data_IF_517039414168
#
_entry.id   IF_517039414168
#
_cell.length_a   1.000
_cell.length_b   1.000
_cell.length_c   1.000
_cell.angle_alpha   90.00
_cell.angle_beta   90.00
_cell.angle_gamma   90.00
#
_symmetry.space_group_name_H-M   'P 1'
#
loop_
_entity.id
_entity.type
_entity.pdbx_description
1 polymer ?
#
# COMPACT_ATOMS: atom_id res chain seq x y z
N UNK A 1 11.60 -13.97 -15.89
CA UNK A 1 11.45 -12.74 -15.76
C UNK A 1 10.20 -12.72 -14.94
N UNK A 2 10.00 -12.81 -13.49
CA UNK A 2 8.64 -12.51 -13.07
C UNK A 2 8.01 -11.69 -13.35
N UNK A 3 6.03 -12.37 -13.38
CA UNK A 3 5.34 -10.95 -13.86
C UNK A 3 5.00 -10.53 -12.62
N UNK A 4 5.62 -9.27 -11.65
CA UNK A 4 5.45 -9.09 -10.68
C UNK A 4 4.22 -8.30 -10.43
N UNK A 5 3.84 -7.07 -11.71
CA UNK A 5 2.72 -7.01 -12.06
C UNK A 5 1.70 -7.14 -12.23
N UNK A 6 1.33 -8.89 -12.62
CA UNK A 6 -0.11 -9.35 -12.51
C UNK A 6 -0.57 -9.88 -11.25
N UNK A 7 0.60 -9.72 -10.56
CA UNK A 7 -0.04 -10.25 -8.61
C UNK A 7 -1.44 -9.55 -8.24
N UNK A 8 -1.68 -8.44 -8.44
CA UNK A 8 -2.76 -7.34 -8.22
C UNK A 8 -3.87 -8.05 -8.96
N UNK A 9 -3.82 -8.08 -10.41
CA UNK A 9 -4.87 -8.67 -11.07
C UNK A 9 -5.35 -10.31 -10.92
N UNK A 10 -4.29 -10.98 -10.42
CA UNK A 10 -4.56 -12.60 -9.75
C UNK A 10 -5.15 -12.33 -9.00
N UNK A 11 -5.13 -11.49 -7.82
CA UNK A 11 -5.67 -11.10 -6.48
C UNK A 11 -7.18 -10.83 -6.59
N UNK A 12 -7.54 -10.24 -7.91
CA UNK A 12 -9.29 -9.79 -8.00
C UNK A 12 -9.46 -10.88 -8.33
N UNK A 13 -9.26 -11.69 -9.73
CA UNK A 13 -9.18 -12.83 -10.27
C UNK A 13 -10.18 -13.63 -9.04
N UNK A 14 -9.01 -14.13 -8.18
CA UNK A 14 -9.27 -15.39 -7.18
C UNK A 14 -10.01 -14.24 -6.13
N UNK A 15 -10.13 -13.34 -5.74
CA UNK A 15 -11.45 -12.59 -5.38
C UNK A 15 -12.94 -12.85 -5.31
N UNK A 16 -12.73 -12.87 -7.03
CA UNK A 16 -14.44 -12.63 -7.36
C UNK A 16 -14.84 -14.40 -7.31
N UNK A 17 -13.84 -14.99 -8.25
CA UNK A 17 -13.92 -16.61 -8.00
C UNK A 17 -14.00 -17.88 -6.47
N UNK A 18 -13.26 -17.30 -5.58
CA UNK A 18 -13.58 -17.67 -4.04
C UNK A 18 -14.39 -17.02 -3.33
N UNK A 19 -15.38 -17.63 -2.54
CA UNK A 19 -16.26 -16.72 -1.70
C UNK A 19 -15.38 -16.67 -0.26
N UNK A 20 -14.35 -17.28 -0.32
CA UNK A 20 -13.63 -17.83 0.99
C UNK A 20 -13.19 -16.32 1.34
N UNK A 21 -12.74 -15.04 1.05
CA UNK A 21 -12.43 -13.87 1.50
C UNK A 21 -13.15 -13.04 1.63
N UNK A 22 -14.86 -13.06 1.05
CA UNK A 22 -15.54 -12.13 1.06
C UNK A 22 -15.83 -11.51 2.56
N UNK A 23 -15.70 -12.16 3.50
CA UNK A 23 -16.19 -11.29 4.80
C UNK A 23 -15.16 -10.35 5.04
N UNK A 24 -13.49 -10.66 4.87
CA UNK A 24 -12.68 -9.95 5.08
C UNK A 24 -12.54 -8.61 3.61
N UNK A 25 -12.83 -9.23 2.92
CA UNK A 25 -13.62 -8.01 1.75
C UNK A 25 -14.52 -7.21 1.83
N UNK A 26 -15.33 -7.43 2.81
CA UNK A 26 -16.33 -6.56 2.98
C UNK A 26 -16.27 -5.50 4.01
N UNK A 27 -15.12 -5.76 5.21
CA UNK A 27 -15.09 -5.62 6.01
C UNK A 27 -13.67 -4.09 5.57
N UNK A 28 -12.70 -4.65 5.04
CA UNK A 28 -11.79 -4.13 4.36
C UNK A 28 -12.88 -2.74 3.51
N UNK A 29 -13.43 -2.87 2.65
CA UNK A 29 -14.33 -2.18 1.79
C UNK A 29 -15.52 -1.23 2.47
N UNK A 30 -16.03 -1.66 4.13
CA UNK A 30 -16.23 -0.60 5.11
C UNK A 30 -15.32 0.30 5.49
N UNK A 31 -14.14 -0.42 5.89
CA UNK A 31 -13.07 0.36 6.52
C UNK A 31 -13.17 1.37 5.37
N UNK A 32 -12.89 1.30 4.24
CA UNK A 32 -12.42 2.42 2.96
C UNK A 32 -13.76 3.49 3.24
N UNK A 33 -15.23 3.03 3.01
CA UNK A 33 -16.34 4.11 2.82
C UNK A 33 -16.01 4.55 3.68
N UNK A 34 -15.72 4.11 5.21
CA UNK A 34 -15.31 4.96 6.69
C UNK A 34 -14.69 6.09 5.86
N UNK A 35 -13.81 5.51 6.02
CA UNK A 35 -12.12 6.83 5.79
C UNK A 35 -12.42 7.61 4.39
N UNK A 36 -13.24 7.16 3.51
CA UNK A 36 -13.68 8.00 2.00
C UNK A 36 -14.04 9.29 2.46
N UNK A 37 -15.69 8.79 3.60
CA UNK A 37 -16.57 9.94 3.46
C UNK A 37 -15.99 10.59 4.89
N UNK A 38 -15.37 10.54 5.26
CA UNK A 38 -14.09 11.18 6.64
C UNK A 38 -13.58 12.70 6.24
N UNK A 39 -12.77 11.98 4.67
CA UNK A 39 -11.48 12.84 4.20
C UNK A 39 -12.54 13.57 3.49
N UNK A 40 -13.83 13.10 2.66
CA UNK A 40 -14.31 13.80 1.89
C UNK A 40 -14.94 15.16 2.85
N UNK A 41 -15.42 14.65 3.87
CA UNK A 41 -16.38 15.91 4.97
C UNK A 41 -14.74 17.09 4.73
N UNK A 42 -13.68 16.36 5.99
CA UNK A 42 -12.51 17.49 5.83
C UNK A 42 -11.98 18.43 4.49
N UNK A 43 -11.97 17.19 3.22
CA UNK A 43 -11.60 18.25 2.01
C UNK A 43 -12.43 19.05 1.58
N UNK A 44 -13.76 18.80 1.88
CA UNK A 44 -14.79 19.70 0.94
C UNK A 44 -15.03 20.75 2.23
N UNK A 45 -14.56 21.00 3.23
CA UNK A 45 -14.67 21.73 4.21
C UNK A 45 -13.31 23.06 4.15
N UNK A 46 -12.30 22.40 4.00
CA UNK A 46 -10.94 22.65 3.84
C UNK A 46 -10.36 23.54 2.82
N UNK A 47 -10.34 22.01 1.67
CA UNK A 47 -9.24 22.10 0.54
C UNK A 47 -10.01 22.51 -1.12
N UNK A 48 -11.87 21.88 -1.12
CA UNK A 48 -12.28 22.29 -1.91
C UNK A 48 -12.63 23.50 -2.39
N UNK A 49 -12.70 24.89 -1.61
CA UNK A 49 -13.35 26.27 -2.07
C UNK A 49 -11.52 26.43 -2.72
N UNK A 50 -10.49 26.44 -2.55
CA UNK A 50 -9.10 26.83 -3.08
C UNK A 50 -9.30 26.29 -4.13
N UNK A 51 -9.69 24.43 -4.33
CA UNK A 51 -9.49 23.87 -5.58
C UNK A 51 -10.34 24.53 -7.09
N UNK A 52 -11.80 24.59 -6.31
CA UNK A 52 -12.66 24.75 -7.32
C UNK A 52 -12.12 26.58 -7.54
N UNK A 53 -12.03 27.59 -6.90
CA UNK A 53 -11.69 28.51 -7.38
C UNK A 53 -10.56 28.82 -8.49
N UNK A 54 -9.23 28.05 -7.76
CA UNK A 54 -8.12 27.70 -8.95
C UNK A 54 -8.70 26.76 -10.28
N UNK A 55 -9.36 25.72 -10.45
CA UNK A 55 -10.04 25.28 -11.94
C UNK A 55 -10.71 26.11 -12.28
N UNK A 56 -11.51 26.71 -11.72
CA UNK A 56 -12.58 28.09 -12.39
C UNK A 56 -12.09 29.09 -13.13
N UNK A 57 -11.21 29.64 -12.55
CA UNK A 57 -10.53 30.92 -13.13
C UNK A 57 -9.39 29.77 -14.37
N UNK A 58 -8.60 29.13 -14.39
CA UNK A 58 -7.95 28.17 -15.25
C UNK A 58 -8.70 27.60 -16.80
N UNK A 59 -10.28 27.32 -16.49
CA UNK A 59 -10.99 26.74 -17.15
C UNK A 59 -12.18 26.74 -17.27
N UNK A 60 -12.50 28.03 -16.60
CA UNK A 60 -14.01 28.85 -16.68
C UNK A 60 -14.98 27.52 -16.18
N UNK A 61 -16.16 27.64 -16.92
CA UNK A 61 -17.30 26.85 -16.27
C UNK A 61 -16.72 24.78 -16.16
N UNK A 62 -15.74 24.70 -17.33
CA UNK A 62 -15.77 23.44 -17.11
C UNK A 62 -14.54 23.13 -15.93
N UNK A 63 -13.92 24.23 -15.72
CA UNK A 63 -13.47 23.94 -14.54
C UNK A 63 -14.25 23.66 -13.10
N UNK A 64 -15.19 23.68 -13.10
CA UNK A 64 -15.89 23.16 -11.64
C UNK A 64 -16.04 21.51 -11.72
N UNK A 65 -16.25 21.03 -13.40
CA UNK A 65 -16.43 19.62 -13.20
C UNK A 65 -15.08 18.39 -12.75
N UNK A 66 -14.44 19.56 -13.48
CA UNK A 66 -13.21 19.00 -13.36
C UNK A 66 -12.46 19.30 -11.52
N UNK A 67 -12.72 20.37 -11.12
CA UNK A 67 -12.55 20.31 -9.94
C UNK A 67 -13.30 19.14 -8.92
N UNK A 68 -14.90 19.14 -9.08
CA UNK A 68 -15.72 17.90 -8.52
C UNK A 68 -14.70 16.43 -8.91
N UNK A 69 -14.48 16.16 -10.05
CA UNK A 69 -13.20 15.19 -10.52
C UNK A 69 -12.52 15.00 -9.98
N UNK A 70 -11.50 15.59 -9.58
CA UNK A 70 -10.50 16.07 -8.90
C UNK A 70 -10.50 16.51 -7.34
N UNK A 71 -11.47 16.25 -6.39
CA UNK A 71 -11.68 16.35 -5.46
C UNK A 71 -11.87 14.65 -5.16
N UNK A 72 -12.74 13.99 -6.10
CA UNK A 72 -13.33 12.82 -6.08
C UNK A 72 -12.09 12.01 -5.60
N UNK A 73 -10.84 12.24 -6.75
CA UNK A 73 -9.98 11.64 -7.01
C UNK A 73 -8.44 11.65 -5.63
N UNK A 74 -8.49 12.50 -5.07
CA UNK A 74 -7.87 13.61 -4.66
C UNK A 74 -8.20 12.39 -2.87
N UNK A 75 -9.16 12.79 -2.62
CA UNK A 75 -9.76 12.17 -1.81
C UNK A 75 -9.82 10.42 -1.58
N UNK A 76 -9.65 10.19 -2.56
CA UNK A 76 -9.18 8.63 -3.19
C UNK A 76 -7.88 8.27 -2.40
N UNK A 77 -7.49 9.08 -2.84
CA UNK A 77 -5.99 9.27 -2.86
C UNK A 77 -5.42 8.61 -1.10
N UNK A 78 -6.12 9.59 -0.58
CA UNK A 78 -5.64 9.45 0.99
C UNK A 78 -6.89 8.49 1.45
N UNK A 79 -7.59 8.12 1.38
CA UNK A 79 -8.38 7.21 1.59
C UNK A 79 -7.51 5.60 1.70
N UNK A 80 -7.39 5.41 0.46
CA UNK A 80 -7.29 4.29 0.12
C UNK A 80 -5.72 4.18 0.41
N UNK A 81 -4.78 5.16 0.91
CA UNK A 81 -3.56 5.17 1.99
C UNK A 81 -3.64 4.86 3.11
N UNK A 82 -4.60 5.31 3.72
CA UNK A 82 -5.05 4.81 5.70
C UNK A 82 -5.41 3.76 5.76
N UNK A 83 -6.21 3.03 4.16
CA UNK A 83 -7.10 1.91 4.92
C UNK A 83 -6.11 0.61 4.33
N UNK A 84 -5.33 1.09 3.75
CA UNK A 84 -3.79 -0.07 3.28
C UNK A 84 -3.31 0.33 4.53
N UNK A 85 -3.11 1.08 5.37
CA UNK A 85 -2.20 1.31 6.77
C UNK A 85 -3.25 0.24 7.68
N UNK A 86 -4.36 0.49 7.61
CA UNK A 86 -5.18 -0.15 8.59
C UNK A 86 -5.32 -1.66 8.04
N UNK A 87 -5.70 -1.75 6.97
CA UNK A 87 -5.56 -3.60 6.38
C UNK A 87 -4.63 -4.76 6.79
N UNK A 88 -3.63 -4.12 7.46
CA UNK A 88 -2.50 -5.08 7.67
C UNK A 88 -3.15 -6.26 8.57
N UNK A 89 -3.77 -6.44 9.65
CA UNK A 89 -4.44 -7.35 10.30
C UNK A 89 -5.14 -8.23 9.54
N UNK A 90 -5.86 -7.51 8.42
CA UNK A 90 -6.93 -8.43 7.89
C UNK A 90 -5.84 -9.67 6.53
N UNK A 91 -4.81 -8.73 6.21
CA UNK A 91 -4.34 -9.29 5.18
C UNK A 91 -3.17 -10.53 5.77
N UNK A 92 -3.02 -10.40 7.27
CA UNK A 92 -2.50 -11.85 7.88
C UNK A 92 -3.54 -13.07 8.07
N UNK A 93 -4.75 -12.41 8.18
CA UNK A 93 -5.71 -13.94 8.42
C UNK A 93 -6.26 -14.17 7.03
N UNK A 94 -5.81 -13.33 5.85
CA UNK A 94 -6.16 -13.51 4.36
C UNK A 94 -5.12 -14.55 4.00
N UNK A 95 -4.12 -14.43 4.35
CA UNK A 95 -2.63 -14.96 4.16
C UNK A 95 -3.16 -16.48 4.22
N UNK A 96 -2.92 -16.80 6.08
CA UNK A 96 -3.44 -18.19 6.56
C UNK A 96 -4.70 -18.96 5.77
N UNK A 97 -5.60 -18.08 5.65
CA UNK A 97 -6.96 -18.40 4.71
C UNK A 97 -6.15 -19.56 3.09
N UNK A 98 -5.61 -18.25 2.59
CA UNK A 98 -5.07 -19.12 1.45
C UNK A 98 -3.72 -19.98 1.04
N UNK A 99 -3.45 -20.12 2.93
CA UNK A 99 -2.64 -21.20 2.70
C UNK A 99 -3.40 -22.45 2.64
N UNK A 100 -3.80 -22.54 3.75
CA UNK A 100 -5.06 -23.45 3.81
C UNK A 100 -5.74 -24.20 2.51
N UNK A 101 -6.45 -22.89 1.68
CA UNK A 101 -6.82 -23.56 0.48
C UNK A 101 -6.10 -23.90 -0.53
N UNK A 102 -4.84 -23.84 -0.22
CA UNK A 102 -4.23 -24.87 -1.22
C UNK A 102 -3.50 -25.66 -0.62
N UNK A 103 -3.84 -26.36 0.46
CA UNK A 103 -3.06 -27.58 1.20
C UNK A 103 -0.98 -26.92 1.66
N UNK A 104 -0.57 -26.15 1.14
CA UNK A 104 0.46 -25.56 1.17
C UNK A 104 1.31 -25.24 2.42
N UNK A 105 0.71 -26.32 3.42
CA UNK A 105 1.19 -26.28 5.02
C UNK A 105 2.83 -26.38 5.60
N UNK A 106 3.11 -26.45 3.85
CA UNK A 106 4.98 -26.80 4.24
C UNK A 106 5.40 -25.18 3.97
N UNK A 107 4.88 -24.26 3.01
CA UNK A 107 4.94 -22.85 2.61
C UNK A 107 5.12 -22.08 3.68
N UNK A 108 3.73 -22.31 5.01
CA UNK A 108 3.59 -21.68 6.02
C UNK A 108 4.06 -22.01 7.31
N UNK A 109 4.49 -23.17 7.49
CA UNK A 109 5.98 -23.87 7.99
C UNK A 109 7.06 -22.66 8.02
N UNK A 110 7.51 -23.25 6.65
CA UNK A 110 9.02 -22.05 6.04
C UNK A 110 8.80 -20.90 6.57
N UNK A 111 7.86 -20.63 6.36
CA UNK A 111 7.79 -18.96 6.73
C UNK A 111 8.03 -18.41 8.51
N UNK A 112 7.58 -19.90 8.96
CA UNK A 112 7.34 -19.43 10.50
C UNK A 112 8.98 -19.93 11.37
N UNK A 113 9.19 -21.04 10.67
CA UNK A 113 10.27 -21.94 11.08
C UNK A 113 12.03 -21.46 10.56
N UNK A 114 12.15 -20.19 9.67
CA UNK A 114 13.30 -20.19 9.39
C UNK A 114 14.34 -19.49 10.53
N UNK A 115 15.44 -20.36 11.43
CA UNK A 115 15.91 -20.19 12.49
C UNK A 115 16.92 -18.54 12.05
N UNK A 116 16.28 -17.80 12.75
CA UNK A 116 17.41 -16.55 13.29
C UNK A 116 18.72 -16.69 13.56
N UNK A 117 19.50 -17.29 13.31
CA UNK A 117 20.79 -17.32 13.82
C UNK A 117 21.40 -15.87 13.52
N UNK A 118 21.50 -14.74 14.43
CA UNK A 118 21.93 -13.59 14.54
C UNK A 118 21.98 -12.60 15.51
N UNK A 119 23.38 -12.32 15.99
CA UNK A 119 23.26 -11.69 17.45
C UNK A 119 22.64 -10.52 17.74
N UNK A 120 22.30 -10.97 18.87
CA UNK A 120 21.58 -9.60 19.59
C UNK A 120 22.35 -8.18 19.59
N UNK A 121 21.80 -7.17 18.63
CA UNK A 121 22.48 -6.27 18.51
C UNK A 121 21.98 -5.19 19.81
N UNK A 122 22.47 -5.38 20.61
CA UNK A 122 22.23 -4.16 21.70
C UNK A 122 21.90 -2.85 21.22
N UNK A 123 20.70 -1.91 21.36
CA UNK A 123 20.27 -0.95 21.12
C UNK A 123 21.49 0.36 22.32
N UNK A 124 21.95 1.03 21.66
CA UNK A 124 22.79 1.72 22.64
C UNK A 124 21.98 2.69 23.09
N UNK A 125 22.13 3.35 24.65
CA UNK A 125 21.39 3.95 25.35
C UNK A 125 21.31 5.42 24.80
N UNK A 126 20.26 5.69 23.63
CA UNK A 126 20.50 6.89 22.89
C UNK A 126 20.42 8.39 23.83
N UNK A 127 21.44 9.03 23.60
CA UNK A 127 21.11 10.24 24.17
C UNK A 127 20.50 11.61 23.90
N UNK A 128 19.70 11.81 24.74
CA UNK A 128 18.45 12.55 23.94
C UNK A 128 19.15 13.68 23.40
N UNK A 129 19.85 14.01 23.60
CA UNK A 129 20.79 15.65 23.16
C UNK A 129 21.15 15.17 21.74
N UNK A 130 21.74 13.82 21.42
CA UNK A 130 22.18 13.80 19.93
C UNK A 130 20.94 13.47 18.96
N UNK A 131 19.72 12.35 19.76
CA UNK A 131 18.77 11.72 19.32
C UNK A 131 17.84 13.10 18.65
N UNK A 132 17.24 14.19 19.37
CA UNK A 132 16.61 14.73 19.17
C UNK A 132 16.69 15.53 18.07
N UNK A 133 18.02 16.15 17.66
CA UNK A 133 18.42 17.02 16.04
C UNK A 133 17.78 15.94 15.11
N UNK A 134 18.34 14.53 15.11
CA UNK A 134 18.43 13.83 14.07
C UNK A 134 16.91 13.27 13.90
N UNK A 135 15.76 13.58 14.68
CA UNK A 135 14.84 13.42 14.71
C UNK A 135 13.71 14.36 14.33
N UNK A 136 14.88 15.61 14.66
CA UNK A 136 13.71 16.98 13.61
C UNK A 136 14.22 16.76 12.50
N UNK A 137 15.36 16.65 12.17
CA UNK A 137 16.00 16.20 10.30
C UNK A 137 15.26 15.65 10.38
N UNK A 138 14.95 14.31 10.20
CA UNK A 138 14.32 13.15 9.07
C UNK A 138 12.35 13.74 9.76
N UNK A 139 12.24 13.86 10.58
CA UNK A 139 10.81 14.70 10.29
C UNK A 139 10.74 15.79 9.50
N UNK A 140 11.57 16.60 9.73
CA UNK A 140 11.42 17.72 8.40
C UNK A 140 11.85 17.48 6.76
N UNK A 141 12.60 16.54 6.87
CA UNK A 141 12.68 15.69 5.23
C UNK A 141 11.77 15.14 4.80
N UNK A 142 10.91 14.41 5.74
CA UNK A 142 9.34 13.42 5.29
C UNK A 142 7.97 14.43 5.35
N UNK A 143 8.04 15.95 6.08
CA UNK A 143 7.43 16.96 5.52
C UNK A 143 7.79 17.56 4.37
N UNK A 144 8.74 17.59 4.14
CA UNK A 144 9.24 18.54 2.83
C UNK A 144 8.73 17.65 1.43
N UNK A 145 9.10 16.37 2.11
CA UNK A 145 9.06 15.45 0.62
C UNK A 145 7.65 15.19 0.47
N UNK A 146 6.26 15.00 1.46
CA UNK A 146 5.05 15.68 1.72
C UNK A 146 4.29 16.46 1.11
N UNK A 147 5.10 17.31 1.68
CA UNK A 147 4.10 18.94 0.57
C UNK A 147 4.74 18.92 -0.63
N UNK A 148 6.03 18.42 -0.97
CA UNK A 148 5.95 18.13 -2.21
C UNK A 148 5.29 17.35 -3.52
N UNK A 149 4.80 16.65 -2.78
CA UNK A 149 3.70 15.49 -3.37
C UNK A 149 2.76 16.00 -3.35
N UNK A 150 1.84 17.25 -2.54
CA UNK A 150 0.62 17.54 -1.83
C UNK A 150 0.47 18.63 -3.17
N UNK A 151 1.87 19.38 -3.68
CA UNK A 151 1.79 20.52 -4.52
C UNK A 151 1.72 19.77 -5.73
N UNK A 152 2.16 18.65 -6.12
CA UNK A 152 2.02 17.93 -7.30
C UNK A 152 0.61 17.21 -7.91
N UNK A 153 0.22 17.10 -6.54
CA UNK A 153 -1.37 16.83 -6.47
C UNK A 153 -2.25 17.40 -6.78
N UNK A 154 -1.79 18.91 -6.71
CA UNK A 154 -2.73 20.10 -7.07
C UNK A 154 -3.12 20.05 -8.63
N UNK A 155 -2.02 19.45 -9.53
CA UNK A 155 -2.50 19.41 -10.83
C UNK A 155 -3.51 19.02 -10.93
N UNK A 156 -4.06 19.55 -11.52
CA UNK A 156 -5.87 18.91 -11.88
C UNK A 156 -5.60 17.94 -12.62
N UNK A 157 -6.20 16.21 -12.01
CA UNK A 157 -6.56 14.90 -12.45
C UNK A 157 -4.70 14.17 -12.43
N UNK A 158 -4.24 14.94 -13.58
CA UNK A 158 -2.50 14.31 -13.94
C UNK A 158 -1.81 14.29 -12.57
N UNK A 159 -1.83 15.16 -11.73
CA UNK A 159 -1.49 15.28 -10.52
C UNK A 159 -1.45 13.95 -9.42
N UNK A 160 -3.15 13.51 -9.38
CA UNK A 160 -3.06 12.37 -8.63
C UNK A 160 -2.18 11.55 -9.03
N UNK A 161 -2.23 10.50 -10.43
CA UNK A 161 -2.23 10.07 -11.19
C UNK A 161 -0.33 10.20 -10.90
N UNK A 162 0.30 11.16 -11.11
CA UNK A 162 1.47 11.25 -10.84
C UNK A 162 2.30 10.99 -9.60
N UNK A 163 1.58 11.25 -8.43
CA UNK A 163 1.65 11.18 -7.39
C UNK A 163 1.39 9.37 -7.05
N UNK A 164 0.46 8.75 -7.32
CA UNK A 164 0.41 7.17 -7.23
C UNK A 164 1.75 6.81 -7.55
N UNK A 165 2.35 7.09 -9.40
CA UNK A 165 3.57 6.63 -9.73
C UNK A 165 4.38 6.60 -8.99
N UNK A 166 4.72 7.89 -8.43
CA UNK A 166 6.01 8.53 -7.83
C UNK A 166 5.48 7.60 -6.50
N UNK A 167 5.24 7.33 -5.82
CA UNK A 167 4.65 6.36 -4.52
C UNK A 167 4.37 5.03 -4.78
N UNK A 168 4.79 4.34 -5.98
CA UNK A 168 4.16 3.00 -6.20
C UNK A 168 5.07 2.07 -5.91
N UNK A 169 7.01 2.47 -5.72
CA UNK A 169 7.30 1.49 -4.61
C UNK A 169 6.90 1.62 -3.31
N UNK A 170 6.67 2.33 -2.28
CA UNK A 170 6.11 2.43 -1.28
C UNK A 170 5.08 1.89 -1.17
N UNK A 171 4.09 2.07 -1.80
CA UNK A 171 2.55 1.59 -2.14
C UNK A 171 2.96 -0.40 -2.16
N UNK A 172 3.95 -0.58 -2.81
CA UNK A 172 4.29 -2.25 -3.31
C UNK A 172 4.95 -2.64 -2.31
N UNK A 173 5.31 -2.01 -1.17
CA UNK A 173 6.20 -2.18 -0.14
C UNK A 173 5.07 -2.15 1.18
N UNK A 174 4.37 -1.57 1.11
CA UNK A 174 3.24 -1.27 2.07
C UNK A 174 2.37 -2.66 1.91
N UNK A 175 2.38 -3.14 0.88
CA UNK A 175 1.41 -4.41 0.64
C UNK A 175 2.07 -5.61 1.42
N UNK A 176 3.68 -5.36 0.96
CA UNK A 176 4.22 -6.76 1.65
C UNK A 176 4.55 -6.61 3.05
N UNK A 177 4.63 -5.18 3.47
CA UNK A 177 4.93 -4.95 5.13
C UNK A 177 4.31 -6.21 6.09
N UNK A 178 2.50 -6.48 6.19
CA UNK A 178 2.32 -8.05 6.69
C UNK A 178 2.93 -9.04 6.49
N UNK A 179 3.41 -9.57 5.49
CA UNK A 179 3.66 -10.63 5.11
C UNK A 179 5.34 -10.12 5.44
N UNK A 180 6.16 -9.77 5.30
CA UNK A 180 7.28 -9.35 5.52
C UNK A 180 7.34 -9.36 7.09
N UNK A 181 6.83 -9.19 8.10
CA UNK A 181 6.46 -9.59 9.27
C UNK A 181 5.91 -10.70 10.13
N UNK A 182 5.56 -11.47 8.66
CA UNK A 182 5.18 -13.05 9.63
C UNK A 182 6.57 -13.60 9.68
N UNK A 183 7.47 -13.23 8.19
CA UNK A 183 8.79 -14.02 7.67
C UNK A 183 9.92 -14.14 8.98
N UNK A 184 9.70 -13.62 10.11
CA UNK A 184 10.74 -13.28 11.00
C UNK A 184 11.57 -11.92 11.27
N UNK A 185 11.43 -11.46 11.92
CA UNK A 185 12.62 -10.30 11.85
C UNK A 185 13.72 -10.26 11.96
N UNK A 186 14.35 -10.55 10.91
CA UNK A 186 15.66 -10.48 10.49
C UNK A 186 16.02 -9.01 11.27
N UNK A 187 16.73 -8.73 11.66
CA UNK A 187 16.78 -6.86 12.02
C UNK A 187 17.15 -5.69 10.95
N UNK A 188 17.10 -6.83 9.63
CA UNK A 188 17.68 -5.91 8.23
C UNK A 188 16.74 -4.78 8.66
N UNK A 189 17.29 -3.63 8.40
CA UNK A 189 16.79 -2.26 8.68
C UNK A 189 15.60 -2.34 7.41
N UNK A 190 14.44 -1.64 7.58
CA UNK A 190 13.53 -2.06 6.79
C UNK A 190 13.71 -1.13 5.38
N UNK A 191 14.96 -0.02 5.70
CA UNK A 191 15.51 0.36 4.38
C UNK A 191 15.84 -0.53 3.55
N UNK A 192 16.72 -1.14 3.93
CA UNK A 192 17.99 -2.60 3.07
C UNK A 192 16.96 -3.49 2.43
N UNK A 193 15.57 -4.28 3.29
CA UNK A 193 14.21 -4.56 2.44
C UNK A 193 14.04 -4.17 1.61
N UNK A 194 13.66 -2.77 1.39
CA UNK A 194 12.64 -2.14 0.06
C UNK A 194 14.11 -1.91 -0.70
N UNK A 195 15.44 -1.67 -0.73
CA UNK A 195 15.71 -1.50 -1.95
C UNK A 195 16.44 -2.12 -2.43
N UNK A 196 17.09 -3.21 -1.60
CA UNK A 196 17.09 -4.80 -2.02
C UNK A 196 16.08 -5.42 -3.38
N UNK A 197 14.84 -5.36 -3.00
CA UNK A 197 14.16 -5.55 -3.85
C UNK A 197 13.02 -4.38 -4.48
N UNK A 198 13.89 -3.19 -4.75
CA UNK A 198 12.94 -2.39 -5.34
C UNK A 198 12.36 -2.34 -6.83
N UNK A 199 12.67 -2.72 -7.41
CA UNK A 199 12.12 -3.29 -9.06
C UNK A 199 10.90 -3.73 -8.43
N UNK A 200 11.09 -4.95 -7.42
CA UNK A 200 9.47 -5.90 -7.62
C UNK A 200 8.50 -5.28 -6.84
N UNK A 201 8.94 -4.36 -5.80
CA UNK A 201 7.82 -3.17 -5.33
C UNK A 201 7.37 -2.50 -6.02
N UNK A 202 8.05 -1.72 -7.24
CA UNK A 202 7.68 -0.71 -7.30
C UNK A 202 6.63 -1.19 -8.88
N UNK A 203 6.92 -2.57 -9.86
CA UNK A 203 6.07 -3.30 -10.45
C UNK A 203 4.82 -3.69 -9.97
N UNK A 204 4.76 -3.94 -8.76
CA UNK A 204 3.42 -4.30 -8.24
C UNK A 204 3.09 -3.07 -7.92
N UNK A 205 3.75 -2.30 -7.12
CA UNK A 205 2.97 -0.90 -6.93
C UNK A 205 2.42 -0.18 -7.94
N UNK A 206 2.76 -0.27 -8.82
CA UNK A 206 2.37 0.51 -10.30
C UNK A 206 0.76 -0.18 -10.44
N UNK A 207 0.86 -1.49 -10.84
CA UNK A 207 -0.38 -2.28 -11.14
C UNK A 207 -1.28 -2.40 -10.00
N UNK A 208 -0.96 -2.30 -8.86
CA UNK A 208 -1.84 -2.11 -7.33
C UNK A 208 -2.35 -0.66 -7.19
N UNK A 209 -1.52 0.47 -8.05
CA UNK A 209 -1.87 1.84 -7.74
C UNK A 209 -2.86 2.49 -8.75
N UNK A 210 -2.75 1.67 -9.97
CA UNK A 210 -3.69 1.55 -11.05
C UNK A 210 -4.75 1.36 -10.92
N UNK A 211 -5.24 -0.10 -10.15
CA UNK A 211 -6.54 -0.74 -10.03
C UNK A 211 -7.36 0.32 -8.75
N UNK A 212 -6.23 0.64 -8.07
CA UNK A 212 -6.97 1.67 -6.79
C UNK A 212 -7.28 3.19 -6.99
N UNK A 213 -7.04 3.76 -8.77
CA UNK A 213 -7.38 5.09 -8.88
C UNK A 213 -8.78 4.67 -8.91
N UNK A 214 -9.52 3.87 -9.18
CA UNK A 214 -11.11 4.01 -9.60
C UNK A 214 -11.97 4.17 -7.68
N UNK A 215 -12.27 5.10 -7.42
CA UNK A 215 -12.50 5.14 -5.73
C UNK A 215 -13.54 4.61 -5.58
N UNK A 216 -14.82 3.94 -6.56
CA UNK A 216 -15.83 3.02 -6.02
C UNK A 216 -15.02 1.70 -5.68
N UNK A 217 -14.34 1.42 -6.67
CA UNK A 217 -13.48 -0.10 -6.36
C UNK A 217 -12.63 -0.21 -5.46
N UNK A 218 -11.75 0.82 -4.97
CA UNK A 218 -10.70 1.43 -4.46
C UNK A 218 -10.51 0.27 -3.30
N UNK A 219 -11.88 0.39 -2.58
CA UNK A 219 -11.32 -0.75 -0.98
C UNK A 219 -11.58 -2.70 -1.85
N UNK A 220 -11.98 -2.93 -3.02
CA UNK A 220 -11.73 -4.06 -2.82
C UNK A 220 -10.30 -3.89 -3.49
N UNK A 221 -10.41 -3.46 -4.65
CA UNK A 221 -8.83 -3.56 -4.96
C UNK A 221 -7.62 -3.63 -3.91
N UNK A 222 -7.89 -3.10 -2.90
CA UNK A 222 -6.98 -3.22 -1.43
C UNK A 222 -7.16 -4.86 -1.14
N UNK A 223 -8.22 -5.20 -0.86
CA UNK A 223 -7.71 -6.45 -0.72
C UNK A 223 -7.29 -7.75 -1.46
N UNK A 224 -7.71 -7.20 -3.41
CA UNK A 224 -7.12 -7.70 -4.29
C UNK A 224 -5.80 -7.86 -4.21
N UNK A 225 -4.96 -6.58 -3.96
CA UNK A 225 -4.14 -5.94 -4.25
C UNK A 225 -2.91 -7.10 -3.01
N UNK A 226 -3.88 -7.23 -1.58
CA UNK A 226 -3.54 -8.20 -0.19
C UNK A 226 -3.28 -9.52 -0.93
N UNK A 227 -4.08 -10.43 -1.89
CA UNK A 227 -4.04 -11.25 -1.95
C UNK A 227 -3.46 -11.47 -3.28
N UNK A 228 -3.26 -10.65 -3.76
CA UNK A 228 -2.17 -10.98 -4.58
C UNK A 228 -0.74 -11.09 -4.28
N UNK A 229 -0.35 -10.33 -3.30
CA UNK A 229 0.79 -10.70 -2.72
C UNK A 229 1.20 -11.62 -1.88
N UNK A 230 -0.39 -12.24 -0.96
CA UNK A 230 -0.05 -13.56 -0.95
C UNK A 230 0.05 -14.87 -1.48
N UNK A 231 -0.40 -14.71 -2.59
CA UNK A 231 0.14 -15.29 -4.15
C UNK A 231 0.94 -15.62 -4.33
N UNK A 232 1.97 -13.99 -4.48
CA UNK A 232 2.97 -13.70 -4.69
C UNK A 232 4.39 -14.90 -3.80
N UNK A 233 4.07 -14.62 -2.69
CA UNK A 233 5.02 -15.37 -1.51
C UNK A 233 4.73 -16.75 -1.75
N UNK A 234 3.57 -17.59 -1.96
CA UNK A 234 3.38 -18.47 -2.47
C UNK A 234 4.28 -19.04 -3.45
N UNK A 235 4.23 -18.80 -4.29
CA UNK A 235 4.86 -19.30 -5.96
C UNK A 235 6.26 -18.73 -5.41
N UNK A 236 6.70 -17.91 -4.73
CA UNK A 236 8.19 -17.25 -4.62
C UNK A 236 9.14 -18.51 -4.02
N UNK A 237 7.89 -19.06 -2.61
CA UNK A 237 8.41 -20.19 -1.54
C UNK A 237 8.13 -21.85 -2.34
N UNK A 238 7.45 -21.94 -3.28
CA UNK A 238 7.43 -22.99 -4.44
C UNK A 238 8.37 -23.20 -5.00
N UNK A 239 9.00 -22.24 -5.63
CA UNK A 239 10.19 -22.02 -6.51
C UNK A 239 11.86 -22.30 -5.83
N UNK A 240 11.17 -21.69 -4.39
CA UNK A 240 12.65 -22.43 -3.79
C UNK A 240 12.81 -23.80 -3.24
N UNK A 241 11.96 -24.08 -3.05
CA UNK A 241 11.87 -25.39 -2.84
C UNK A 241 12.40 -26.58 -3.94
N UNK A 242 11.35 -26.21 -5.21
CA UNK A 242 11.94 -26.80 -6.31
C UNK A 242 13.14 -26.84 -6.52
N UNK A 243 13.93 -26.09 -6.07
CA UNK A 243 15.41 -25.57 -6.81
C UNK A 243 16.37 -26.45 -5.80
N UNK A 244 16.38 -27.12 -4.47
CA UNK A 244 16.57 -27.72 -4.07
C UNK A 244 16.21 -29.37 -3.70
N UNK A 245 15.52 -29.70 -5.01
CA UNK A 245 15.74 -31.05 -5.04
C UNK A 245 16.03 -31.55 -6.59
#
# INVERSE_FOLDING_TARGET
MAKYWLYPFKGMSYLVWTNLFWREATLIFLIYISKFVLIAILYYLVLFPFVLGINTVLLGPLGVTVAVVHSVLQVNLYASNLTRLSGFEYATIMFEKLVDSRADHVALVSLIYLPAVQPMIVKPQRHWSKSIPIFIIKTAIRLANYFCLFVISMIPIVGILMVKFLRSGVIGYQYSMPYLAMQNPLQLRAGDVFYRELGKYIAFGISSGLLEVLPVFSGLNIVSSYLGRGLWLLDETRTVQSGHS
#
